data_IF_473019877668
#
_entry.id   IF_473019877668
#
_cell.length_a   1.000
_cell.length_b   1.000
_cell.length_c   1.000
_cell.angle_alpha   90.00
_cell.angle_beta   90.00
_cell.angle_gamma   90.00
#
_symmetry.space_group_name_H-M   'P 1'
#
loop_
_entity.id
_entity.type
_entity.pdbx_description
1 polymer ?
#
# COMPACT_ATOMS: atom_id res chain seq x y z
N UNK A 1 -41.08 -2.09 1.07
CA UNK A 1 -40.81 -2.12 1.81
C UNK A 1 -40.44 -3.05 3.27
N UNK A 2 -39.97 -3.58 3.64
CA UNK A 2 -39.72 -4.92 4.41
C UNK A 2 -39.51 -4.01 5.53
N UNK A 3 -40.00 -3.33 6.54
CA UNK A 3 -39.22 -2.82 8.31
C UNK A 3 -38.17 -3.93 8.96
N UNK A 4 -36.87 -3.45 9.19
CA UNK A 4 -36.34 -4.52 9.99
C UNK A 4 -36.71 -4.56 11.67
N UNK A 5 -36.96 -5.51 12.36
CA UNK A 5 -37.72 -6.09 13.39
C UNK A 5 -36.75 -4.93 14.76
N UNK A 6 -37.43 -4.45 15.56
CA UNK A 6 -37.74 -3.58 16.71
C UNK A 6 -36.33 -4.13 17.53
N UNK A 7 -36.03 -5.12 18.03
CA UNK A 7 -35.31 -6.19 18.38
C UNK A 7 -33.99 -6.10 17.66
N UNK A 8 -33.78 -6.07 16.62
CA UNK A 8 -32.52 -5.76 15.94
C UNK A 8 -31.67 -4.47 16.43
N UNK A 9 -32.71 -3.55 16.08
CA UNK A 9 -32.03 -2.40 16.77
C UNK A 9 -32.12 -2.26 18.12
N UNK A 10 -32.56 -2.69 18.61
CA UNK A 10 -32.42 -2.91 20.67
C UNK A 10 -30.92 -3.14 20.53
N UNK A 11 -30.57 -4.75 20.43
CA UNK A 11 -29.53 -4.90 20.56
C UNK A 11 -28.09 -4.46 19.81
N UNK A 12 -28.15 -3.52 18.32
CA UNK A 12 -27.17 -2.79 18.73
C UNK A 12 -26.87 -1.35 19.16
N UNK A 13 -28.09 -0.64 19.66
CA UNK A 13 -28.22 0.23 20.49
C UNK A 13 -27.44 -0.01 21.75
N UNK A 14 -27.75 -0.88 22.03
CA UNK A 14 -26.92 -1.27 23.40
C UNK A 14 -25.37 -1.71 23.21
N UNK A 15 -25.01 -2.21 21.89
CA UNK A 15 -23.73 -2.40 22.34
C UNK A 15 -22.67 -1.12 21.80
N UNK A 16 -23.29 -0.16 21.17
CA UNK A 16 -22.66 1.59 20.85
C UNK A 16 -22.95 2.45 21.94
N UNK A 17 -23.44 2.28 22.43
CA UNK A 17 -23.91 3.35 24.08
C UNK A 17 -22.34 3.88 24.71
N UNK A 18 -21.58 2.98 24.43
CA UNK A 18 -20.13 3.12 25.33
C UNK A 18 -18.91 4.00 24.15
N UNK A 19 -19.21 3.58 22.73
CA UNK A 19 -18.26 4.76 22.20
C UNK A 19 -18.56 5.96 21.60
N UNK A 20 -17.23 6.97 21.92
CA UNK A 20 -17.48 8.06 21.47
C UNK A 20 -17.63 8.78 19.88
N UNK A 21 -17.91 7.78 19.32
CA UNK A 21 -17.71 7.85 17.84
C UNK A 21 -19.46 7.45 17.47
N UNK A 22 -20.04 8.27 16.77
CA UNK A 22 -21.54 7.73 16.08
C UNK A 22 -21.18 6.63 14.86
N UNK A 23 -21.23 5.92 14.23
CA UNK A 23 -20.84 4.71 13.49
C UNK A 23 -22.45 4.25 12.82
N UNK A 24 -22.42 4.30 11.10
CA UNK A 24 -23.64 4.04 10.49
C UNK A 24 -23.16 2.61 9.77
N UNK A 25 -23.35 1.95 10.04
CA UNK A 25 -23.10 0.42 8.96
C UNK A 25 -24.45 0.48 7.73
N UNK A 26 -23.81 0.55 6.74
CA UNK A 26 -24.13 0.51 4.97
C UNK A 26 -24.71 -0.88 4.81
N UNK A 27 -25.34 -1.91 4.37
CA UNK A 27 -25.67 -3.31 4.34
C UNK A 27 -26.96 -3.21 2.85
N UNK A 28 -26.87 -2.26 2.14
CA UNK A 28 -27.62 -2.22 0.75
C UNK A 28 -27.07 -1.53 -0.13
N UNK A 29 -26.83 -1.58 -1.53
CA UNK A 29 -26.17 -1.41 -2.62
C UNK A 29 -27.11 0.28 -3.14
N UNK A 30 -28.49 0.22 -2.60
CA UNK A 30 -29.52 1.31 -2.91
C UNK A 30 -28.76 2.96 -2.04
N UNK A 31 -28.44 2.46 -0.82
CA UNK A 31 -27.75 3.29 0.26
C UNK A 31 -26.32 3.30 -0.02
N UNK A 32 -25.36 2.21 -0.36
CA UNK A 32 -24.14 2.54 -1.18
C UNK A 32 -23.83 3.60 -2.25
N UNK A 33 -25.33 3.62 -2.85
CA UNK A 33 -25.21 4.25 -4.33
C UNK A 33 -25.08 5.62 -4.11
N UNK A 34 -26.38 5.53 -2.72
CA UNK A 34 -26.31 6.98 -2.60
C UNK A 34 -25.55 8.02 -1.47
N UNK A 35 -24.62 7.36 -0.76
CA UNK A 35 -23.51 7.29 -0.12
C UNK A 35 -22.00 7.94 -0.92
N UNK A 36 -22.15 6.81 -2.14
CA UNK A 36 -21.04 7.64 -3.32
C UNK A 36 -21.17 7.93 -4.36
N UNK A 37 -22.58 8.47 -4.28
CA UNK A 37 -22.63 9.71 -5.45
C UNK A 37 -23.40 10.29 -5.84
N UNK A 38 -24.53 10.63 -4.73
CA UNK A 38 -25.60 12.23 -4.61
C UNK A 38 -24.69 12.79 -3.40
N UNK A 39 -24.39 11.44 -2.35
CA UNK A 39 -23.53 12.28 -1.57
C UNK A 39 -22.30 12.21 -0.95
N UNK A 40 -21.48 11.65 -2.00
CA UNK A 40 -19.82 11.24 -1.75
C UNK A 40 -19.36 12.14 -1.11
N UNK A 41 -19.70 13.27 -1.37
CA UNK A 41 -18.68 14.55 -0.81
C UNK A 41 -18.69 14.33 0.92
N UNK A 42 -19.65 14.15 1.05
CA UNK A 42 -19.72 14.15 2.86
C UNK A 42 -19.60 12.53 3.03
N UNK A 43 -19.28 11.63 2.16
CA UNK A 43 -18.66 10.39 2.70
C UNK A 43 -17.25 10.17 2.48
N UNK A 44 -16.93 11.25 1.78
CA UNK A 44 -14.93 10.94 1.15
C UNK A 44 -13.79 10.79 2.35
N UNK A 45 -14.53 11.86 3.40
CA UNK A 45 -13.42 12.24 4.78
C UNK A 45 -12.98 10.97 5.18
N UNK A 46 -12.12 10.56 5.90
CA UNK A 46 -11.63 9.08 6.63
C UNK A 46 -11.84 9.74 7.98
N UNK A 47 -12.31 9.18 8.74
CA UNK A 47 -11.71 9.25 10.33
C UNK A 47 -10.30 9.24 10.56
N UNK A 48 -9.48 10.05 11.37
CA UNK A 48 -8.65 10.25 11.81
C UNK A 48 -8.10 9.42 12.78
N UNK A 49 -7.67 8.59 12.48
CA UNK A 49 -7.24 7.17 13.41
C UNK A 49 -5.33 7.57 14.01
N UNK A 50 -5.07 6.91 15.01
CA UNK A 50 -3.70 6.95 15.18
C UNK A 50 -2.41 6.43 14.23
N UNK A 51 -3.34 5.41 13.48
CA UNK A 51 -2.72 4.71 13.21
C UNK A 51 -2.49 5.60 11.29
N UNK A 52 -3.65 6.48 10.90
CA UNK A 52 -3.02 7.15 10.00
C UNK A 52 -2.19 8.26 9.96
N UNK A 53 -2.20 8.66 11.63
CA UNK A 53 -1.10 10.11 11.54
C UNK A 53 0.10 9.25 11.66
N UNK A 54 0.28 8.32 12.29
CA UNK A 54 1.67 7.85 12.65
C UNK A 54 2.22 6.90 11.24
N UNK A 55 1.87 6.37 10.80
CA UNK A 55 2.29 5.28 9.53
C UNK A 55 1.47 6.37 8.02
N UNK A 56 0.66 7.42 8.19
CA UNK A 56 0.29 7.96 6.87
C UNK A 56 0.95 9.02 6.49
N UNK A 57 2.25 9.42 6.94
CA UNK A 57 2.79 10.71 7.25
C UNK A 57 2.08 11.73 7.51
N UNK A 58 1.48 11.58 9.11
CA UNK A 58 0.49 12.98 9.55
C UNK A 58 -0.38 13.32 8.27
N UNK A 59 -0.87 12.29 7.70
CA UNK A 59 -2.22 12.60 6.34
C UNK A 59 -1.89 13.42 5.31
N UNK A 60 -0.49 13.12 4.97
CA UNK A 60 0.04 13.57 3.77
C UNK A 60 -0.13 12.04 2.35
N UNK A 61 -0.65 11.25 3.30
CA UNK A 61 -0.94 9.80 2.29
C UNK A 61 -2.02 9.90 1.66
N UNK A 62 -2.34 10.41 0.40
CA UNK A 62 -3.74 10.80 0.08
C UNK A 62 -4.69 9.70 0.22
N UNK A 63 -4.49 8.25 0.37
CA UNK A 63 -5.50 7.42 0.38
C UNK A 63 -5.95 7.41 2.05
N UNK A 64 -5.67 8.01 2.77
CA UNK A 64 -6.12 8.96 4.13
C UNK A 64 -6.32 10.11 4.22
N UNK A 65 -6.16 10.69 3.45
CA UNK A 65 -6.11 12.62 3.78
C UNK A 65 -7.64 12.94 3.45
N UNK A 66 -7.88 13.89 4.60
CA UNK A 66 -9.24 14.56 4.10
C UNK A 66 -9.73 15.29 2.91
N UNK A 67 -10.77 15.13 2.18
CA UNK A 67 -10.94 16.12 1.31
C UNK A 67 -10.88 16.85 0.68
N UNK A 68 -9.94 17.53 -0.37
CA UNK A 68 -9.63 19.08 -0.18
C UNK A 68 -9.28 19.44 -1.62
N UNK A 69 -8.44 20.53 -1.90
CA UNK A 69 -7.74 20.83 -2.76
C UNK A 69 -6.64 19.68 -2.82
N UNK A 70 -5.82 19.62 -2.04
CA UNK A 70 -4.49 18.61 -1.68
C UNK A 70 -4.91 17.11 -2.38
N UNK A 71 -5.90 16.26 -1.43
CA UNK A 71 -6.13 15.25 -2.17
C UNK A 71 -6.77 15.31 -3.49
N UNK A 72 -7.13 16.38 -4.45
CA UNK A 72 -8.03 16.21 -5.39
C UNK A 72 -6.33 16.03 -6.11
N UNK A 73 -6.06 17.06 -6.21
CA UNK A 73 -5.06 17.64 -6.78
C UNK A 73 -3.34 16.36 -6.87
N UNK A 74 -3.44 15.37 -5.93
CA UNK A 74 -2.53 14.27 -5.77
C UNK A 74 -3.40 12.93 -6.32
N UNK A 75 -4.52 13.36 -6.13
CA UNK A 75 -5.33 11.72 -7.14
C UNK A 75 -5.77 12.00 -8.74
N UNK A 76 -5.48 13.40 -8.95
CA UNK A 76 -5.61 13.46 -10.12
C UNK A 76 -3.96 13.34 -10.83
N UNK A 77 -3.01 13.40 -10.23
CA UNK A 77 -1.61 13.43 -10.73
C UNK A 77 -1.54 11.67 -10.83
N UNK A 78 -1.61 11.23 -9.58
CA UNK A 78 -1.64 9.70 -9.72
C UNK A 78 -2.06 8.38 -11.03
N UNK A 79 -3.80 9.64 -11.12
CA UNK A 79 -4.78 8.95 -11.95
C UNK A 79 -3.88 8.95 -13.09
N UNK A 80 -3.50 10.16 -13.27
CA UNK A 80 -3.28 10.50 -15.04
C UNK A 80 -1.90 10.00 -15.68
N UNK A 81 -1.01 9.91 -14.51
CA UNK A 81 0.69 9.27 -14.52
C UNK A 81 0.49 7.88 -14.45
N UNK A 82 -0.21 6.68 -13.55
CA UNK A 82 0.47 5.96 -12.95
C UNK A 82 -0.38 5.13 -13.63
N UNK A 83 -2.28 5.05 -12.84
CA UNK A 83 -3.18 4.49 -13.54
C UNK A 83 -3.97 4.81 -14.98
N UNK A 84 -3.93 5.44 -15.51
CA UNK A 84 -4.23 5.78 -16.98
C UNK A 84 -3.66 4.27 -18.17
N UNK A 85 -4.88 4.32 -18.62
CA UNK A 85 -4.80 3.14 -19.86
C UNK A 85 -3.29 3.36 -21.06
N UNK A 86 -3.02 5.07 -21.00
CA UNK A 86 -1.82 4.85 -21.39
C UNK A 86 -0.38 4.59 -20.71
N UNK A 87 -0.41 4.97 -19.70
CA UNK A 87 0.69 4.78 -18.70
C UNK A 87 1.02 2.99 -18.53
N UNK A 88 -0.59 2.46 -18.00
CA UNK A 88 -1.02 0.67 -18.15
C UNK A 88 -0.12 0.13 -19.65
N UNK A 89 -0.55 0.80 -20.59
CA UNK A 89 -0.18 0.19 -22.10
C UNK A 89 1.50 0.55 -22.34
N UNK A 90 1.69 1.43 -21.72
CA UNK A 90 3.45 1.66 -21.59
C UNK A 90 4.56 0.90 -21.19
N UNK A 91 3.84 0.79 -19.80
CA UNK A 91 4.25 -0.28 -18.40
C UNK A 91 4.53 -1.81 -18.64
N UNK A 92 3.45 -2.44 -19.57
CA UNK A 92 2.89 -3.61 -20.24
C UNK A 92 3.79 -4.43 -19.66
N UNK A 93 5.16 -4.57 -20.40
CA UNK A 93 6.28 -4.70 -20.25
C UNK A 93 6.86 -5.41 -18.64
N UNK A 94 6.65 -4.28 -17.76
CA UNK A 94 7.40 -4.45 -17.14
C UNK A 94 6.33 -5.81 -16.14
N UNK A 95 5.05 -5.72 -16.18
CA UNK A 95 4.05 -7.35 -15.69
C UNK A 95 4.40 -8.21 -16.73
N UNK A 96 5.12 -8.48 -18.17
CA UNK A 96 5.71 -9.19 -18.23
C UNK A 96 6.70 -10.01 -18.36
N UNK A 97 7.38 -8.95 -18.22
CA UNK A 97 9.15 -9.45 -17.52
C UNK A 97 8.49 -10.13 -15.96
N UNK A 98 8.26 -9.36 -15.25
CA UNK A 98 8.18 -9.76 -14.14
C UNK A 98 7.67 -11.35 -14.16
N UNK A 99 6.28 -11.72 -14.78
CA UNK A 99 5.72 -12.91 -14.62
C UNK A 99 6.80 -13.68 -15.46
N UNK A 100 7.20 -13.87 -16.39
CA UNK A 100 8.00 -14.49 -17.41
C UNK A 100 9.68 -15.03 -16.36
N UNK A 101 10.06 -13.87 -15.26
CA UNK A 101 11.11 -14.06 -14.18
C UNK A 101 10.28 -14.94 -13.37
N UNK A 102 9.14 -14.58 -12.24
CA UNK A 102 8.39 -15.67 -11.38
C UNK A 102 8.60 -17.16 -11.97
N UNK A 103 8.02 -17.12 -13.15
CA UNK A 103 7.40 -18.49 -13.88
C UNK A 103 9.07 -19.09 -13.79
N UNK A 104 9.97 -18.36 -14.66
CA UNK A 104 11.01 -19.13 -14.54
C UNK A 104 11.62 -19.76 -13.19
N UNK A 105 11.66 -18.54 -12.09
CA UNK A 105 11.88 -19.27 -11.06
C UNK A 105 11.14 -20.34 -10.15
N UNK A 106 10.13 -20.49 -10.77
CA UNK A 106 9.20 -22.09 -10.35
C UNK A 106 10.06 -23.19 -11.02
N UNK A 107 10.25 -23.05 -11.99
CA UNK A 107 10.62 -23.98 -13.21
C UNK A 107 12.02 -24.14 -12.36
N UNK A 108 13.09 -23.28 -12.12
CA UNK A 108 14.21 -23.54 -11.39
C UNK A 108 14.10 -24.65 -10.21
N UNK A 109 13.09 -24.09 -9.16
CA UNK A 109 12.65 -24.58 -8.26
C UNK A 109 12.65 -26.19 -8.91
N UNK A 110 11.79 -25.93 -9.21
CA UNK A 110 11.60 -27.98 -9.64
C UNK A 110 12.66 -28.47 -10.58
N UNK A 111 13.69 -27.99 -11.30
CA UNK A 111 14.75 -28.74 -11.83
C UNK A 111 15.19 -29.35 -10.77
N UNK A 112 15.83 -28.03 -9.70
CA UNK A 112 16.87 -28.39 -8.59
C UNK A 112 16.24 -29.24 -7.88
N UNK A 113 15.05 -29.26 -7.71
CA UNK A 113 14.53 -30.58 -6.54
C UNK A 113 14.65 -31.49 -7.40
N UNK A 114 14.23 -31.67 -8.55
CA UNK A 114 14.43 -32.87 -9.29
C UNK A 114 15.99 -33.72 -9.41
N UNK A 115 16.83 -32.84 -10.15
CA UNK A 115 18.31 -33.31 -9.25
C UNK A 115 18.83 -33.32 -8.21
N UNK A 116 17.53 -32.72 -7.23
CA UNK A 116 18.50 -33.13 -6.21
C UNK A 116 18.48 -34.33 -5.27
N UNK A 117 16.85 -35.23 -5.77
CA UNK A 117 16.43 -36.11 -5.44
C UNK A 117 16.15 -37.92 -6.26
N UNK A 118 16.85 -37.19 -7.62
CA UNK A 118 17.40 -38.41 -8.76
C UNK A 118 18.16 -39.25 -8.04
N UNK A 119 18.58 -39.07 -6.65
CA UNK A 119 19.68 -39.93 -6.27
C UNK A 119 19.32 -40.47 -5.19
N UNK A 120 18.26 -40.71 -4.31
CA UNK A 120 17.88 -41.17 -3.73
C UNK A 120 16.13 -41.73 -2.82
N UNK A 121 15.15 -41.29 -4.55
CA UNK A 121 13.98 -42.41 -4.26
C UNK A 121 13.26 -42.62 -5.64
N UNK A 122 13.14 -43.92 -6.30
CA UNK A 122 13.17 -43.41 -7.98
C UNK A 122 10.99 -43.49 -8.10
N UNK A 123 10.39 -43.80 -7.06
CA UNK A 123 9.25 -44.04 -6.57
C UNK A 123 8.15 -42.86 -6.24
N UNK A 124 8.63 -41.82 -6.16
CA UNK A 124 7.42 -40.62 -5.64
C UNK A 124 7.82 -39.33 -6.95
N UNK A 125 6.88 -38.76 -7.46
CA UNK A 125 6.66 -37.81 -8.07
C UNK A 125 7.42 -36.72 -7.62
N UNK A 126 8.30 -35.79 -8.06
CA UNK A 126 8.64 -34.39 -7.63
C UNK A 126 7.86 -33.48 -7.46
N UNK A 127 7.40 -33.49 -6.69
CA UNK A 127 6.73 -32.33 -6.19
C UNK A 127 6.91 -31.02 -5.53
N UNK A 128 7.04 -30.00 -6.12
CA UNK A 128 7.90 -28.82 -5.45
C UNK A 128 6.16 -28.01 -4.87
N UNK A 129 6.20 -27.92 -3.06
CA UNK A 129 5.29 -26.68 -2.62
C UNK A 129 5.78 -25.66 -2.82
N UNK A 130 4.61 -25.01 -3.24
CA UNK A 130 4.56 -23.77 -3.54
C UNK A 130 3.77 -22.81 -2.54
N UNK A 131 4.02 -21.77 -1.60
CA UNK A 131 3.08 -20.86 -0.89
C UNK A 131 2.76 -19.71 -1.81
N UNK A 132 0.95 -20.30 -2.75
CA UNK A 132 0.87 -19.46 -3.52
C UNK A 132 0.65 -17.98 -3.10
N UNK A 133 -0.12 -17.82 -2.17
CA UNK A 133 -0.33 -16.37 -1.38
C UNK A 133 1.41 -16.15 -1.62
N UNK A 134 1.93 -16.02 -0.46
CA UNK A 134 3.60 -15.56 -1.25
C UNK A 134 3.95 -15.07 -2.13
N UNK A 135 4.06 -16.09 -3.16
CA UNK A 135 4.08 -16.15 -4.86
C UNK A 135 3.23 -14.75 -5.30
N UNK A 136 2.17 -15.15 -5.14
CA UNK A 136 1.43 -13.50 -5.78
C UNK A 136 1.66 -12.99 -5.50
N UNK A 137 1.61 -12.59 -3.82
CA UNK A 137 1.64 -11.44 -2.94
C UNK A 137 3.23 -10.43 -3.58
N UNK A 138 4.62 -11.50 -3.56
CA UNK A 138 5.98 -11.63 -4.20
C UNK A 138 5.89 -10.54 -5.89
N UNK A 139 5.07 -11.25 -6.37
CA UNK A 139 4.62 -11.14 -7.68
C UNK A 139 4.40 -9.30 -8.38
N UNK A 140 2.99 -9.62 -7.50
CA UNK A 140 2.07 -8.10 -7.50
C UNK A 140 3.27 -7.11 -6.90
N UNK A 141 3.65 -7.30 -5.59
CA UNK A 141 4.69 -6.21 -5.38
C UNK A 141 5.31 -5.92 -5.86
N UNK A 142 6.62 -6.35 -6.44
CA UNK A 142 7.72 -6.23 -7.58
C UNK A 142 6.83 -5.65 -8.56
N UNK A 143 5.67 -6.14 -9.08
CA UNK A 143 5.14 -5.10 -10.72
C UNK A 143 5.05 -3.47 -9.94
N UNK A 144 4.49 -3.63 -8.85
CA UNK A 144 3.39 -2.13 -8.62
C UNK A 144 5.14 -0.99 -8.30
N UNK A 145 6.36 -2.11 -7.27
CA UNK A 145 6.92 -1.47 -7.14
C UNK A 145 8.24 -0.43 -8.34
N UNK A 146 7.97 -1.72 -9.26
CA UNK A 146 8.99 -1.64 -10.75
C UNK A 146 8.04 -0.10 -11.30
N UNK A 147 6.47 -0.18 -11.13
CA UNK A 147 5.83 0.64 -11.92
C UNK A 147 5.94 2.00 -11.34
N UNK A 148 6.33 2.03 -9.86
CA UNK A 148 6.19 2.99 -9.38
C UNK A 148 7.39 3.75 -8.92
N UNK A 149 8.33 3.19 -8.26
CA UNK A 149 10.01 3.64 -8.17
C UNK A 149 10.68 3.05 -9.43
N UNK A 150 10.39 2.23 -9.90
CA UNK A 150 11.42 1.81 -10.98
C UNK A 150 12.59 0.14 -9.92
N UNK A 151 11.94 -0.08 -8.76
CA UNK A 151 12.49 -1.04 -7.53
C UNK A 151 11.81 -2.56 -7.41
N UNK A 152 12.87 -3.27 -7.31
CA UNK A 152 12.48 -4.69 -6.99
C UNK A 152 12.27 -4.97 -5.79
N UNK A 153 11.27 -5.34 -5.02
CA UNK A 153 11.42 -5.69 -3.44
C UNK A 153 11.51 -7.07 -3.05
N UNK A 154 10.77 -7.86 -3.69
CA UNK A 154 10.79 -9.39 -3.79
C UNK A 154 11.08 -9.77 -4.45
N UNK A 155 12.88 -10.92 -4.18
CA UNK A 155 13.18 -11.62 -5.39
C UNK A 155 13.95 -12.62 -5.16
N UNK A 156 14.47 -13.80 -6.10
CA UNK A 156 14.57 -15.59 -6.57
C UNK A 156 16.30 -15.25 -6.15
N UNK A 157 17.26 -14.49 -6.00
CA UNK A 157 18.63 -14.69 -5.81
C UNK A 157 19.00 -13.78 -4.86
N UNK A 158 19.46 -14.46 -4.02
CA UNK A 158 20.30 -13.56 -2.75
C UNK A 158 19.44 -12.51 -2.58
N UNK A 159 18.43 -13.20 -1.49
CA UNK A 159 18.28 -11.43 -0.88
C UNK A 159 19.01 -10.79 -0.21
N UNK A 160 19.42 -9.45 0.08
CA UNK A 160 19.50 -9.23 0.32
C UNK A 160 18.69 -8.55 1.96
N UNK A 161 19.48 -8.87 2.70
CA UNK A 161 18.56 -8.36 4.14
C UNK A 161 17.66 -7.16 4.13
N UNK A 162 18.18 -6.45 2.97
CA UNK A 162 17.08 -4.84 3.00
C UNK A 162 15.79 -5.70 2.01
N UNK A 163 15.80 -5.79 1.29
CA UNK A 163 14.68 -6.34 0.86
C UNK A 163 13.51 -7.41 1.88
N UNK A 164 14.01 -8.58 2.54
CA UNK A 164 13.35 -9.36 3.13
C UNK A 164 12.76 -8.18 4.61
N UNK A 165 13.67 -6.98 4.60
CA UNK A 165 13.27 -6.17 6.20
C UNK A 165 11.93 -5.25 5.07
N UNK A 166 12.16 -4.54 4.24
CA UNK A 166 10.90 -3.97 3.38
C UNK A 166 9.76 -4.81 3.01
N UNK A 167 9.58 -5.78 3.09
CA UNK A 167 8.93 -6.38 2.73
C UNK A 167 8.59 -7.18 4.41
N UNK A 168 9.10 -7.30 5.14
CA UNK A 168 8.48 -7.05 6.73
C UNK A 168 7.72 -5.63 7.48
N UNK A 169 8.33 -4.55 6.73
CA UNK A 169 7.92 -3.33 7.30
C UNK A 169 6.80 -2.92 6.15
N UNK A 170 6.10 -3.46 5.11
CA UNK A 170 4.65 -3.47 4.54
C UNK A 170 3.65 -4.73 4.84
N UNK A 171 4.20 -5.65 5.61
CA UNK A 171 3.20 -6.63 6.07
C UNK A 171 2.77 -6.05 7.47
N UNK A 172 4.09 -5.70 7.84
CA UNK A 172 3.85 -5.17 9.60
C UNK A 172 2.80 -3.61 9.18
N UNK A 173 2.98 -2.95 8.30
CA UNK A 173 2.51 -1.62 7.83
C UNK A 173 0.71 -2.10 7.72
N UNK A 174 0.44 -3.46 6.89
CA UNK A 174 -1.13 -3.32 6.73
C UNK A 174 -1.77 -3.92 8.38
N UNK A 175 -1.10 -4.85 8.74
CA UNK A 175 -0.98 -5.55 9.90
C UNK A 175 -1.45 -4.43 10.81
N UNK A 176 -0.74 -3.36 11.07
CA UNK A 176 -1.05 -2.13 11.95
C UNK A 176 -1.97 -1.30 11.20
N UNK A 177 -2.43 -0.60 10.24
CA UNK A 177 -3.02 -0.02 9.87
C UNK A 177 -4.61 -0.40 10.22
N UNK A 178 -4.39 -1.92 10.39
CA UNK A 178 -6.57 -2.40 10.37
C UNK A 178 -6.32 -2.71 11.72
N UNK A 179 -5.47 -2.20 12.83
CA UNK A 179 -5.74 -2.51 13.96
C UNK A 179 -6.67 -1.14 14.65
N UNK A 180 -7.69 -1.36 15.27
CA UNK A 180 -8.63 -0.39 16.26
C UNK A 180 -7.63 -0.32 17.29
N UNK A 181 -7.05 0.64 18.11
CA UNK A 181 -6.53 0.82 19.36
C UNK A 181 -7.49 1.30 20.20
N UNK A 182 -7.02 1.53 21.28
CA UNK A 182 -7.74 2.06 22.56
C UNK A 182 -8.10 3.87 22.49
N UNK A 183 -7.33 4.06 21.90
CA UNK A 183 -6.95 5.90 22.10
C UNK A 183 -8.23 6.22 20.62
N UNK A 184 -8.27 4.97 19.90
CA UNK A 184 -9.05 5.80 18.80
C UNK A 184 -10.67 5.60 19.13
N UNK A 185 -10.82 4.96 20.59
CA UNK A 185 -12.32 4.56 21.10
C UNK A 185 -12.61 5.46 22.25
N UNK A 186 -11.61 5.52 22.52
CA UNK A 186 -11.56 6.36 24.24
C UNK A 186 -10.19 7.27 24.13
N UNK A 187 -10.72 8.21 23.53
CA UNK A 187 -9.19 9.72 23.05
C UNK A 187 -8.68 9.68 24.61
N UNK A 188 -9.23 10.01 25.86
CA UNK A 188 -8.15 10.49 27.48
C UNK A 188 -7.56 9.33 27.13
N UNK A 189 -7.35 8.34 26.98
CA UNK A 189 -6.04 7.48 27.23
C UNK A 189 -5.22 7.08 25.82
N UNK A 190 -5.41 8.35 25.33
CA UNK A 190 -4.49 8.46 24.23
C UNK A 190 -3.00 8.82 24.72
N UNK A 191 -2.49 8.72 25.92
CA UNK A 191 -1.10 8.51 26.40
C UNK A 191 -0.57 7.38 26.61
N UNK A 192 -1.61 6.12 26.35
CA UNK A 192 -1.08 4.73 27.02
C UNK A 192 -0.80 3.92 25.53
N UNK A 193 0.34 3.47 25.81
CA UNK A 193 0.72 2.33 24.37
C UNK A 193 1.24 0.94 25.21
N UNK A 194 -0.11 0.35 26.16
CA UNK A 194 0.12 -1.33 26.99
C UNK A 194 0.81 -1.50 25.91
N UNK A 195 -0.19 -2.37 24.80
CA UNK A 195 0.01 -2.91 23.61
C UNK A 195 1.45 -2.92 22.65
N UNK A 196 2.16 -1.66 23.52
CA UNK A 196 3.21 -1.33 22.23
C UNK A 196 3.06 -0.82 20.93
N UNK A 197 1.47 -0.85 20.56
CA UNK A 197 1.62 -0.51 18.83
C UNK A 197 1.70 0.66 18.70
N UNK A 198 1.94 2.00 19.14
CA UNK A 198 2.37 2.80 18.89
C UNK A 198 3.83 2.99 18.54
N UNK A 199 4.55 2.55 19.52
CA UNK A 199 5.97 1.95 19.16
C UNK A 199 6.04 0.92 18.14
N UNK A 200 5.31 0.30 17.92
CA UNK A 200 5.63 -0.62 16.50
C UNK A 200 5.26 0.55 15.31
N UNK A 201 4.01 1.50 14.93
CA UNK A 201 3.72 1.96 13.78
C UNK A 201 4.64 2.91 13.49
N UNK A 202 5.45 3.87 14.73
CA UNK A 202 6.47 4.57 14.41
C UNK A 202 7.75 3.98 13.99
N UNK A 203 7.99 2.45 14.48
CA UNK A 203 8.97 1.79 13.90
C UNK A 203 8.65 1.18 12.48
N UNK A 204 7.79 0.78 12.10
CA UNK A 204 7.54 0.68 10.84
C UNK A 204 7.07 1.76 9.96
N UNK A 205 6.96 2.89 10.25
CA UNK A 205 6.55 4.33 9.37
C UNK A 205 7.87 4.19 9.52
N UNK A 206 9.13 4.21 10.29
CA UNK A 206 10.54 4.92 10.01
C UNK A 206 11.38 3.84 8.84
N UNK A 207 11.05 2.42 8.80
CA UNK A 207 11.76 1.46 8.06
C UNK A 207 11.41 1.60 6.85
N UNK A 208 10.11 2.17 6.59
CA UNK A 208 9.51 2.37 5.08
C UNK A 208 9.66 3.64 4.66
N UNK A 209 10.04 4.83 5.74
CA UNK A 209 10.71 5.78 4.91
C UNK A 209 12.23 6.17 4.57
N UNK A 210 12.96 5.06 5.40
CA UNK A 210 14.09 4.82 4.91
C UNK A 210 14.06 4.23 3.11
N UNK A 211 13.41 3.21 3.11
CA UNK A 211 13.55 2.05 1.72
C UNK A 211 13.16 3.65 0.81
N UNK A 212 11.92 4.66 1.27
CA UNK A 212 11.36 5.34 0.28
C UNK A 212 12.42 6.83 0.40
N UNK A 213 13.04 6.68 1.32
CA UNK A 213 14.09 8.51 1.06
C UNK A 213 15.30 7.82 0.31
N UNK A 214 16.06 6.42 0.44
CA UNK A 214 16.66 5.69 -0.42
C UNK A 214 16.18 5.70 -2.25
N UNK A 215 15.24 6.13 -2.39
CA UNK A 215 14.97 5.40 -3.90
C UNK A 215 14.68 7.06 -4.24
N UNK A 216 13.92 7.70 -3.40
CA UNK A 216 13.60 9.62 -3.66
C UNK A 216 15.33 9.72 -4.25
N UNK A 217 16.32 9.76 -3.43
CA UNK A 217 18.03 10.71 -3.54
C UNK A 217 18.25 10.15 -4.65
N UNK A 218 18.06 8.75 -4.99
CA UNK A 218 18.63 8.33 -6.14
C UNK A 218 17.52 8.46 -7.41
N UNK A 219 16.71 8.64 -7.31
CA UNK A 219 16.11 9.42 -8.60
C UNK A 219 16.27 10.98 -8.53
N UNK A 220 16.45 11.97 -7.19
CA UNK A 220 16.95 13.01 -7.76
C UNK A 220 18.19 13.28 -8.55
N UNK A 221 19.08 12.05 -8.21
CA UNK A 221 20.58 11.80 -8.41
C UNK A 221 20.46 12.07 -9.89
N UNK A 222 19.70 11.25 -10.66
CA UNK A 222 19.50 10.63 -12.34
C UNK A 222 18.98 11.77 -12.44
N UNK A 223 17.81 12.12 -12.26
CA UNK A 223 17.71 13.74 -13.00
C UNK A 223 18.77 14.72 -13.32
N UNK A 224 19.79 14.88 -11.77
CA UNK A 224 20.33 15.74 -12.14
C UNK A 224 21.93 15.30 -12.84
N UNK A 225 21.90 13.91 -13.07
CA UNK A 225 23.41 13.12 -13.74
C UNK A 225 22.96 13.84 -15.40
N UNK A 226 21.83 14.09 -15.93
CA UNK A 226 20.79 14.04 -17.20
C UNK A 226 20.79 12.78 -17.73
N UNK A 227 21.47 11.89 -17.08
CA UNK A 227 21.09 10.33 -17.80
C UNK A 227 20.01 10.35 -18.89
N UNK A 228 20.08 10.23 -20.09
CA UNK A 228 19.08 9.80 -20.79
C UNK A 228 17.93 9.02 -20.05
N UNK A 229 16.95 9.11 -19.59
CA UNK A 229 15.88 8.30 -18.99
C UNK A 229 14.79 7.68 -20.29
N UNK A 230 15.74 6.50 -20.84
CA UNK A 230 14.50 6.22 -21.70
C UNK A 230 12.95 5.52 -21.55
N UNK A 231 13.20 5.25 -20.29
CA UNK A 231 11.54 5.27 -19.86
C UNK A 231 11.21 5.72 -18.02
N UNK A 232 10.55 6.40 -18.05
CA UNK A 232 10.43 7.39 -16.65
C UNK A 232 9.33 6.58 -15.52
N UNK A 233 9.82 6.17 -14.57
CA UNK A 233 8.84 5.42 -13.55
C UNK A 233 7.86 6.71 -12.90
N UNK A 234 7.17 6.36 -11.89
CA UNK A 234 6.26 6.93 -11.45
C UNK A 234 6.52 8.31 -10.38
N UNK A 235 7.65 7.73 -10.05
CA UNK A 235 8.94 8.56 -8.89
C UNK A 235 9.44 9.81 -9.47
N UNK A 236 10.07 9.74 -10.58
CA UNK A 236 10.62 10.50 -11.76
C UNK A 236 9.53 11.57 -12.46
N UNK A 237 8.13 11.17 -12.62
CA UNK A 237 7.21 11.69 -13.14
C UNK A 237 6.44 12.62 -11.87
N UNK A 238 6.51 12.33 -10.97
CA UNK A 238 6.22 13.00 -9.62
C UNK A 238 6.96 14.03 -9.09
N UNK A 239 8.73 13.96 -9.03
CA UNK A 239 9.42 14.87 -8.62
C UNK A 239 9.82 15.90 -10.09
N UNK A 240 9.14 15.56 -11.62
CA UNK A 240 9.37 16.49 -12.57
C UNK A 240 7.95 17.75 -12.34
N UNK A 241 6.84 17.05 -11.94
CA UNK A 241 5.60 17.76 -11.91
C UNK A 241 5.65 18.72 -10.76
N UNK A 242 6.45 18.36 -9.86
CA UNK A 242 6.04 18.82 -8.34
C UNK A 242 7.49 19.70 -7.65
N UNK A 243 8.15 19.69 -8.56
CA UNK A 243 9.34 20.73 -8.46
C UNK A 243 9.19 22.26 -8.70
N UNK A 244 8.35 22.40 -9.48
CA UNK A 244 7.67 23.99 -9.56
C UNK A 244 6.60 24.13 -8.86
N UNK A 245 6.21 23.33 -7.99
CA UNK A 245 4.61 23.28 -6.66
C UNK A 245 4.70 24.00 -5.77
N UNK A 246 4.35 25.03 -5.19
CA UNK A 246 3.99 25.00 -4.14
C UNK A 246 2.66 24.26 -3.55
N UNK A 247 2.75 23.37 -2.89
CA UNK A 247 1.67 22.46 -2.30
C UNK A 247 1.61 23.02 -0.59
N UNK A 248 0.49 23.58 0.09
CA UNK A 248 0.66 24.44 1.16
C UNK A 248 1.11 23.54 2.69
N UNK A 249 0.72 21.85 2.34
CA UNK A 249 0.89 21.73 3.32
C UNK A 249 1.47 20.73 3.82
N UNK A 250 2.64 19.83 3.13
CA UNK A 250 3.54 18.89 3.18
C UNK A 250 4.83 19.15 2.39
N UNK A 251 6.03 19.30 3.15
CA UNK A 251 7.24 18.92 1.84
C UNK A 251 6.85 18.01 1.02
N UNK A 252 7.57 18.75 -0.26
CA UNK A 252 7.83 17.72 -1.29
C UNK A 252 7.96 16.50 -1.29
N UNK A 253 9.29 16.03 -0.43
CA UNK A 253 9.75 14.70 -0.55
C UNK A 253 8.94 14.37 0.30
N UNK A 254 8.03 14.40 1.59
CA UNK A 254 6.95 13.89 2.07
C UNK A 254 5.65 13.13 1.13
N UNK A 255 5.56 14.55 0.30
CA UNK A 255 3.82 14.29 -0.67
C UNK A 255 4.73 13.45 -1.81
N UNK A 256 5.55 12.90 -2.24
CA UNK A 256 6.40 11.86 -3.24
C UNK A 256 6.31 11.00 -2.59
N UNK A 257 6.33 10.62 -1.55
CA UNK A 257 7.01 9.47 -0.93
C UNK A 257 5.94 8.31 -0.37
N UNK A 258 4.70 9.26 0.14
CA UNK A 258 3.75 9.27 0.61
C UNK A 258 2.58 8.72 -0.40
N UNK A 259 2.96 9.76 -1.69
CA UNK A 259 1.74 8.98 -2.56
C UNK A 259 2.51 7.93 -3.59
N UNK A 260 3.63 7.42 -3.32
CA UNK A 260 4.47 6.88 -4.01
C UNK A 260 4.06 5.49 -3.09
N UNK A 261 4.02 5.36 -1.89
CA UNK A 261 4.12 4.44 -0.87
C UNK A 261 1.96 4.13 -0.73
N UNK A 262 1.49 5.35 -0.84
CA UNK A 262 -0.36 4.82 -1.14
C UNK A 262 -0.13 3.93 -2.68
N UNK A 263 0.41 4.57 -3.69
CA UNK A 263 0.30 3.91 -5.03
C UNK A 263 0.66 2.10 -4.85
N UNK A 264 1.90 2.05 -4.25
CA UNK A 264 1.85 0.48 -4.04
C UNK A 264 1.44 -0.29 -3.37
N UNK A 265 0.67 0.58 -1.88
CA UNK A 265 -0.46 -0.07 -1.16
C UNK A 265 -1.89 -0.62 -1.52
N UNK A 266 -2.68 0.67 -2.60
CA UNK A 266 -3.44 0.55 -3.13
C UNK A 266 -4.03 -0.44 -4.67
N UNK A 267 -2.98 -0.74 -5.42
CA UNK A 267 -3.37 -1.58 -6.72
C UNK A 267 -2.83 -3.10 -6.20
N UNK A 268 -2.44 -3.60 -4.92
CA UNK A 268 -2.01 -4.56 -4.37
C UNK A 268 -3.48 -5.21 -3.88
#
# INVERSE_FOLDING_TARGET
MPTLGKDSQEHYRRQNQDSVHRLLVVNSWEVAKECFTINDKAFSNRPSTVAIRLLGYNRAMFGFAPYGSYWREIRKIATLQLLSNNRLEMLKHIQASEIDMSIRHLYELWVNKTTATASLDQGRPNQVLVEMKQWFGNLTLNIITRMVAGKRVAGVTDEGDDALRCQKAIRDFFHLMGLFILPDAIPFLGWLDLQGYKRAMRRTAKELDCFLEVWLQEHKHRILSSDAIDEKDFMDIMLSILEDSKLPDHNLGTIIKSTCLVCIFDIN
#
